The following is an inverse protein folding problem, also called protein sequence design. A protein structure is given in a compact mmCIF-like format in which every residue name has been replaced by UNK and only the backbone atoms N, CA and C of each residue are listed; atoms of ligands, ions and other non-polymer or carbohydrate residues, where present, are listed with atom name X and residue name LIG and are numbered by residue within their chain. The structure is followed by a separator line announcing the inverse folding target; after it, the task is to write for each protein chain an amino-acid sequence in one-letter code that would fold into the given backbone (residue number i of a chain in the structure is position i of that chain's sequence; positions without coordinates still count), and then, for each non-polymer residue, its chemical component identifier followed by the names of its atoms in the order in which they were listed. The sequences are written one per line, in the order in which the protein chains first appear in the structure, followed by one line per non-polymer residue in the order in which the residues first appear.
data_IF_384626645305
#
_entry.id   IF_384626645305
#
_cell.length_a   1.000
_cell.length_b   1.000
_cell.length_c   1.000
_cell.angle_alpha   90.00
_cell.angle_beta   90.00
_cell.angle_gamma   90.00
#
_symmetry.space_group_name_H-M   'P 1'
#
loop_
_entity.id
_entity.type
_entity.pdbx_description
1 polymer ?
#
# COMPACT_ATOMS: atom_id res chain seq x y z
N UNK A 1 1.42 -6.36 -5.09
CA UNK A 1 2.15 -6.07 -6.11
C UNK A 1 1.48 -5.51 -6.90
N UNK A 2 1.98 -4.83 -8.08
CA UNK A 2 1.46 -4.46 -9.09
C UNK A 2 2.59 -4.13 -9.87
N UNK A 3 2.34 -4.54 -11.32
CA UNK A 3 3.15 -5.03 -12.67
C UNK A 3 2.59 -4.36 -13.87
N UNK A 4 3.36 -3.43 -14.50
CA UNK A 4 3.27 -2.91 -16.32
C UNK A 4 3.70 -3.65 -16.43
N UNK A 5 2.82 -4.16 -17.71
CA UNK A 5 3.12 -5.24 -18.96
C UNK A 5 3.20 -3.85 -20.20
N UNK A 6 4.33 -3.87 -20.64
CA UNK A 6 4.47 -3.50 -21.56
C UNK A 6 3.54 -4.30 -23.09
N UNK A 7 2.79 -4.10 -24.25
CA UNK A 7 2.52 -4.64 -25.14
C UNK A 7 1.45 -4.16 -25.89
N UNK A 8 0.44 -4.79 -26.95
CA UNK A 8 -0.81 -4.37 -27.36
C UNK A 8 -1.42 -5.67 -27.16
N UNK A 9 -2.51 -5.33 -25.95
CA UNK A 9 -2.87 -3.60 -25.14
C UNK A 9 -1.54 -3.57 -23.80
N UNK A 10 -1.48 -2.43 -23.73
CA UNK A 10 -0.70 -2.29 -22.12
C UNK A 10 -1.36 -2.62 -21.20
N UNK A 11 -0.73 -3.09 -20.04
CA UNK A 11 -1.31 -3.35 -18.93
C UNK A 11 -1.04 -3.19 -17.92
N UNK A 12 -1.75 -2.89 -17.02
CA UNK A 12 -1.25 -3.36 -15.02
C UNK A 12 -1.96 -4.34 -14.52
N UNK A 13 -0.77 -5.84 -14.15
CA UNK A 13 -0.99 -6.65 -13.31
C UNK A 13 -1.22 -6.32 -12.36
N UNK A 14 -2.61 -6.41 -10.97
CA UNK A 14 -2.39 -6.01 -9.47
C UNK A 14 -2.71 -7.28 -8.90
N UNK A 15 -1.83 -7.41 -7.73
CA UNK A 15 -1.71 -9.36 -7.14
C UNK A 15 -2.50 -8.54 -6.01
N UNK A 16 -3.53 -8.68 -5.23
CA UNK A 16 -3.95 -8.66 -4.30
C UNK A 16 -3.41 -10.31 -3.29
N UNK A 17 -2.89 -10.08 -1.93
CA UNK A 17 -3.11 -11.15 -1.26
C UNK A 17 -3.75 -10.81 0.22
N UNK A 18 -4.35 -12.33 0.83
CA UNK A 18 -5.52 -11.55 2.11
C UNK A 18 -5.36 -12.71 2.56
N UNK A 19 -4.85 -12.97 3.82
CA UNK A 19 -5.11 -14.27 4.79
C UNK A 19 -6.52 -14.22 5.55
N UNK A 20 -7.30 -15.09 4.83
CA UNK A 20 -8.75 -15.15 5.35
C UNK A 20 -8.60 -15.77 6.77
N UNK A 21 -7.75 -17.06 7.21
CA UNK A 21 -7.30 -17.94 7.89
C UNK A 21 -6.41 -18.45 7.77
N UNK A 22 -5.58 -19.33 8.72
CA UNK A 22 -4.79 -19.97 8.78
C UNK A 22 -5.28 -21.22 8.99
N UNK A 23 -4.51 -22.35 7.60
CA UNK A 23 -5.15 -23.58 8.01
C UNK A 23 -5.27 -24.59 8.82
N UNK A 24 -4.52 -24.48 9.74
CA UNK A 24 -4.39 -25.58 10.61
C UNK A 24 -4.79 -24.93 12.17
N UNK A 25 -4.16 -23.63 12.50
CA UNK A 25 -4.55 -23.18 13.63
C UNK A 25 -3.90 -21.98 13.52
N UNK A 26 -5.06 -20.98 14.34
CA UNK A 26 -3.95 -19.45 14.41
C UNK A 26 -2.94 -19.18 15.06
N UNK A 27 -2.09 -20.48 15.68
CA UNK A 27 -0.71 -20.39 16.74
C UNK A 27 0.15 -20.79 14.88
N UNK A 28 -0.01 -21.07 14.00
CA UNK A 28 1.07 -21.44 12.82
C UNK A 28 0.64 -20.32 12.26
N UNK A 29 0.34 -19.16 12.81
CA UNK A 29 0.79 -17.91 11.94
C UNK A 29 2.29 -17.38 11.82
N UNK A 30 2.88 -16.90 10.75
CA UNK A 30 3.83 -16.52 10.64
C UNK A 30 4.01 -15.03 11.89
N UNK A 31 5.58 -14.61 12.97
CA UNK A 31 5.14 -13.96 13.77
C UNK A 31 4.93 -12.35 13.05
N UNK A 32 4.19 -11.95 13.72
CA UNK A 32 3.39 -10.95 13.03
C UNK A 32 2.38 -10.54 12.35
N UNK A 33 2.21 -11.59 11.55
CA UNK A 33 1.10 -11.60 10.62
C UNK A 33 -0.38 -12.18 11.17
N UNK A 34 -1.71 -11.88 10.65
CA UNK A 34 -2.81 -11.99 10.99
C UNK A 34 -3.99 -12.21 9.70
N UNK A 35 -5.17 -12.88 10.29
CA UNK A 35 -5.98 -13.31 9.15
C UNK A 35 -7.80 -12.34 9.53
N UNK A 36 -7.93 -12.67 8.71
CA UNK A 36 -10.08 -12.28 9.09
C UNK A 36 -10.34 -12.55 10.21
N UNK A 37 -10.66 -13.82 10.22
CA UNK A 37 -10.77 -14.50 11.23
C UNK A 37 -10.07 -14.41 12.61
N UNK A 38 -8.71 -14.17 12.83
CA UNK A 38 -7.97 -13.61 13.62
C UNK A 38 -8.58 -12.12 14.16
N UNK A 39 -9.37 -11.69 12.91
CA UNK A 39 -9.55 -10.41 13.54
C UNK A 39 -11.22 -10.41 14.09
N UNK A 40 -12.12 -11.50 13.66
CA UNK A 40 -13.18 -11.88 14.40
C UNK A 40 -14.18 -11.61 13.17
N UNK A 41 -13.66 -11.79 12.02
CA UNK A 41 -14.40 -11.58 10.47
C UNK A 41 -14.69 -13.03 9.84
N UNK A 42 -15.59 -13.83 9.44
CA UNK A 42 -16.00 -15.01 9.19
C UNK A 42 -16.34 -14.32 7.65
N UNK A 43 -15.44 -14.57 6.45
CA UNK A 43 -16.08 -13.74 5.21
C UNK A 43 -15.93 -15.89 4.41
N UNK A 44 -17.12 -15.00 3.01
CA UNK A 44 -16.57 -16.23 1.95
C UNK A 44 -15.31 -15.39 1.45
N UNK A 45 -14.79 -16.46 0.45
CA UNK A 45 -13.67 -15.76 -0.57
C UNK A 45 -13.87 -15.03 -1.68
N UNK A 46 -15.73 -15.68 -2.15
CA UNK A 46 -16.14 -15.35 -3.57
C UNK A 46 -16.58 -14.09 -3.52
N UNK A 47 -17.60 -13.76 -2.01
CA UNK A 47 -18.28 -12.68 -1.86
C UNK A 47 -17.27 -11.49 -1.68
N UNK A 48 -16.18 -12.07 -0.75
CA UNK A 48 -14.99 -11.08 -0.73
C UNK A 48 -14.75 -10.33 -1.85
N UNK A 49 -14.18 -11.49 -3.25
CA UNK A 49 -13.74 -11.22 -4.36
C UNK A 49 -14.54 -10.06 -4.89
N UNK A 50 -15.63 -10.19 -4.94
CA UNK A 50 -16.68 -9.85 -5.89
C UNK A 50 -16.77 -8.23 -5.14
N UNK A 51 -16.87 -7.79 -3.87
CA UNK A 51 -16.58 -6.47 -3.28
C UNK A 51 -15.51 -5.81 -3.40
N UNK A 52 -14.22 -6.68 -3.56
CA UNK A 52 -12.77 -6.32 -4.16
C UNK A 52 -12.86 -5.35 -5.23
N UNK A 53 -12.88 -6.50 -6.33
CA UNK A 53 -13.38 -6.31 -7.73
C UNK A 53 -14.17 -4.96 -8.04
N UNK A 54 -15.28 -4.64 -7.49
CA UNK A 54 -16.28 -3.84 -7.47
C UNK A 54 -15.86 -2.57 -7.17
N UNK A 55 -15.03 -2.38 -5.97
CA UNK A 55 -14.36 -1.79 -5.23
C UNK A 55 -13.42 -1.14 -6.41
N UNK A 56 -12.58 -2.10 -6.85
CA UNK A 56 -11.53 -1.80 -7.86
C UNK A 56 -12.57 -0.80 -9.22
N UNK A 57 -13.20 -1.29 -9.62
CA UNK A 57 -13.72 -1.00 -10.77
C UNK A 57 -14.48 0.62 -10.61
N UNK A 58 -14.91 0.83 -9.11
CA UNK A 58 -15.25 2.58 -8.65
C UNK A 58 -13.74 2.91 -8.95
N UNK A 59 -13.08 2.57 -8.36
CA UNK A 59 -11.55 3.52 -8.17
C UNK A 59 -11.12 3.52 -9.25
N UNK A 60 -11.31 3.07 -10.71
CA UNK A 60 -10.02 3.24 -11.38
C UNK A 60 -11.37 4.56 -12.33
N UNK A 61 -12.77 4.71 -11.87
CA UNK A 61 -14.20 5.16 -12.50
C UNK A 61 -13.34 6.62 -11.79
N UNK A 62 -13.40 6.83 -10.70
CA UNK A 62 -12.74 7.66 -9.51
C UNK A 62 -11.75 8.65 -10.14
N UNK A 63 -10.38 7.76 -10.32
CA UNK A 63 -9.13 8.16 -11.18
C UNK A 63 -9.58 8.54 -12.54
N UNK A 64 -9.97 8.30 -13.27
CA UNK A 64 -10.11 8.82 -14.70
C UNK A 64 -10.97 10.12 -14.49
N UNK A 65 -11.86 10.06 -13.59
CA UNK A 65 -12.85 11.44 -13.24
C UNK A 65 -11.74 12.63 -13.24
N UNK A 66 -12.07 14.04 -13.52
CA UNK A 66 -11.53 15.36 -12.99
C UNK A 66 -11.46 15.08 -11.36
N UNK A 67 -10.20 15.61 -11.22
CA UNK A 67 -9.63 15.89 -9.78
C UNK A 67 -9.24 14.53 -9.33
N UNK A 68 -9.76 13.40 -10.03
CA UNK A 68 -9.25 11.91 -9.26
C UNK A 68 -8.39 11.59 -9.06
N UNK A 69 -7.07 11.52 -9.15
CA UNK A 69 -5.67 11.40 -8.42
C UNK A 69 -5.71 11.88 -7.09
N UNK A 70 -5.97 13.53 -6.91
CA UNK A 70 -5.74 13.79 -5.60
C UNK A 70 -7.33 13.55 -4.61
N UNK A 71 -8.31 13.33 -5.18
CA UNK A 71 -9.57 12.20 -4.12
C UNK A 71 -9.16 11.00 -3.81
N UNK A 72 -8.27 10.37 -4.92
CA UNK A 72 -7.86 9.02 -4.30
C UNK A 72 -6.66 9.32 -3.29
N UNK A 73 -5.67 10.11 -3.69
CA UNK A 73 -4.62 10.49 -2.73
C UNK A 73 -5.30 10.67 -1.28
N UNK A 74 -6.28 11.82 -0.71
CA UNK A 74 -6.53 11.98 0.10
C UNK A 74 -7.76 10.91 1.11
N UNK A 75 -8.08 10.30 -0.06
CA UNK A 75 -8.87 8.74 0.28
C UNK A 75 -7.88 7.54 1.34
N UNK A 76 -6.66 7.67 0.14
CA UNK A 76 -5.73 6.53 0.79
C UNK A 76 -4.68 7.45 2.03
N UNK A 77 -4.64 8.85 1.94
CA UNK A 77 -4.20 9.17 3.33
C UNK A 77 -4.52 9.30 4.55
N UNK A 78 -6.45 9.34 4.45
CA UNK A 78 -6.68 8.50 5.57
C UNK A 78 -6.75 7.17 6.19
N UNK A 79 -6.62 6.52 5.11
CA UNK A 79 -6.51 4.68 6.13
C UNK A 79 -4.69 4.35 5.84
N UNK A 80 -3.85 5.26 5.30
CA UNK A 80 -2.24 5.09 5.01
C UNK A 80 -1.69 4.63 6.78
N UNK A 81 -1.53 3.47 7.23
CA UNK A 81 -0.67 3.16 8.09
C UNK A 81 1.10 3.31 8.04
N UNK A 82 1.38 4.33 7.16
CA UNK A 82 2.66 4.36 6.36
C UNK A 82 2.98 5.47 6.73
N UNK A 83 2.17 6.49 6.15
CA UNK A 83 2.53 8.26 6.81
C UNK A 83 2.41 8.47 8.07
N UNK A 84 3.28 9.22 8.54
CA UNK A 84 3.50 9.78 10.14
C UNK A 84 4.67 8.79 10.60
N UNK A 85 5.10 7.63 10.06
CA UNK A 85 5.81 6.70 10.96
C UNK A 85 7.42 6.69 10.35
N UNK A 86 8.01 6.02 10.74
CA UNK A 86 9.47 6.16 10.84
C UNK A 86 9.74 5.02 9.39
N UNK A 87 10.43 5.21 8.39
CA UNK A 87 10.39 3.81 7.82
C UNK A 87 12.00 4.14 6.79
N UNK A 88 12.32 2.89 6.40
CA UNK A 88 13.75 2.44 5.53
C UNK A 88 12.57 2.49 3.85
N UNK A 89 13.03 3.30 3.19
CA UNK A 89 12.47 2.89 1.70
C UNK A 89 13.79 2.82 1.08
N UNK A 90 14.25 1.17 0.59
CA UNK A 90 15.20 0.68 -0.53
C UNK A 90 14.80 0.98 -1.60
N UNK A 91 15.60 2.12 -2.16
CA UNK A 91 15.34 2.44 -3.59
C UNK A 91 16.38 1.84 -4.70
N UNK A 92 16.15 2.39 -5.94
CA UNK A 92 17.58 2.41 -7.10
C UNK A 92 18.65 3.24 -6.70
N UNK A 93 18.65 3.98 -6.41
CA UNK A 93 20.06 4.67 -5.78
C UNK A 93 19.96 4.54 -4.49
N UNK A 94 20.16 3.78 -4.00
CA UNK A 94 19.97 3.43 -1.64
C UNK A 94 19.12 3.62 -1.35
N UNK A 95 19.06 2.93 0.25
CA UNK A 95 18.35 3.24 0.76
C UNK A 95 18.39 4.81 1.61
N UNK A 96 16.64 5.11 2.14
CA UNK A 96 16.32 6.49 2.19
C UNK A 96 16.11 5.83 3.45
N UNK A 97 16.33 6.96 5.34
CA UNK A 97 15.63 6.14 6.46
C UNK A 97 15.01 7.53 6.81
N UNK A 98 14.09 7.86 7.37
CA UNK A 98 13.26 8.84 8.06
C UNK A 98 11.80 8.83 7.89
N UNK A 99 11.40 9.85 8.33
CA UNK A 99 9.76 10.06 8.35
C UNK A 99 8.83 9.64 7.02
N UNK A 100 7.93 9.47 6.74
CA UNK A 100 7.21 8.87 5.57
C UNK A 100 5.77 10.34 5.74
N UNK A 101 6.27 11.33 5.01
CA UNK A 101 4.80 12.55 5.79
C UNK A 101 3.94 13.09 4.37
N UNK A 102 4.00 12.11 3.38
CA UNK A 102 3.17 12.27 2.49
C UNK A 102 2.80 11.68 1.21
N UNK A 103 1.94 11.29 0.56
CA UNK A 103 1.94 10.29 -0.77
C UNK A 103 1.67 11.73 -1.74
N UNK A 104 2.09 12.00 -3.20
CA UNK A 104 1.98 12.55 -4.56
C UNK A 104 1.15 12.35 -4.94
N UNK A 105 0.35 12.68 -5.83
CA UNK A 105 -1.36 12.43 -6.58
C UNK A 105 -0.79 11.56 -7.31
N UNK A 106 0.43 10.94 -7.95
CA UNK A 106 1.19 10.17 -8.77
C UNK A 106 1.44 8.59 -7.62
N UNK A 107 0.98 8.02 -6.63
CA UNK A 107 1.53 7.77 -5.88
C UNK A 107 2.73 7.32 -4.93
N UNK A 108 3.49 8.28 -5.88
CA UNK A 108 4.92 8.47 -4.89
C UNK A 108 4.89 9.01 -3.12
N UNK A 109 5.64 7.88 -2.46
CA UNK A 109 6.32 8.84 -0.97
C UNK A 109 7.27 9.64 -0.87
N UNK A 110 6.93 10.73 -0.06
CA UNK A 110 7.40 11.67 0.34
C UNK A 110 8.23 11.22 1.63
N UNK A 111 9.52 11.31 1.99
CA UNK A 111 10.32 10.93 2.94
C UNK A 111 11.41 12.04 3.31
N UNK A 112 11.06 12.36 4.52
CA UNK A 112 11.62 13.33 5.36
C UNK A 112 13.01 12.71 5.82
N UNK A 113 14.40 12.51 5.25
CA UNK A 113 15.34 11.67 5.83
C UNK A 113 15.76 12.31 6.86
N UNK A 114 16.18 11.58 8.24
CA UNK A 114 16.75 12.04 9.24
C UNK A 114 17.75 12.76 8.95
N UNK A 115 18.13 13.86 10.00
CA UNK A 115 18.83 14.93 10.12
C UNK A 115 18.51 15.63 8.76
N UNK A 116 17.52 15.73 8.32
CA UNK A 116 16.99 16.86 7.09
C UNK A 116 15.92 17.87 7.16
N UNK A 117 16.15 19.01 7.94
CA UNK A 117 15.24 19.66 8.76
C UNK A 117 14.39 20.06 7.42
N UNK A 118 14.57 20.51 5.73
CA UNK A 118 13.60 20.80 4.69
C UNK A 118 13.77 19.66 3.82
N UNK A 119 14.49 18.95 3.74
CA UNK A 119 14.70 18.43 2.38
C UNK A 119 13.72 16.92 2.28
N UNK A 120 13.05 16.48 1.40
CA UNK A 120 12.04 15.40 1.29
C UNK A 120 12.16 14.85 -0.52
N UNK A 121 12.71 13.50 0.14
CA UNK A 121 13.10 12.60 -0.90
C UNK A 121 11.71 11.83 -1.20
N UNK A 122 11.53 11.89 -2.69
CA UNK A 122 10.46 11.09 -3.30
C UNK A 122 10.91 9.62 -3.96
N UNK A 123 10.01 9.06 -3.39
CA UNK A 123 10.25 7.73 -3.30
C UNK A 123 9.07 7.19 -4.58
N UNK A 124 9.36 6.80 -5.43
CA UNK A 124 8.32 6.53 -6.47
C UNK A 124 8.63 5.14 -6.38
N UNK A 125 9.63 4.07 -6.65
CA UNK A 125 9.57 3.03 -6.61
C UNK A 125 10.86 2.32 -5.12
N UNK A 126 10.31 1.38 -4.81
CA UNK A 126 11.19 0.25 -4.22
C UNK A 126 10.34 -0.21 -2.41
N UNK A 127 10.84 -0.70 -2.04
CA UNK A 127 10.34 -1.20 -0.74
C UNK A 127 10.33 -0.32 0.34
N UNK A 128 9.43 -0.36 1.14
CA UNK A 128 9.16 0.48 2.25
C UNK A 128 9.19 -0.44 3.48
N UNK A 129 10.00 -0.19 4.56
CA UNK A 129 10.20 -1.18 5.68
C UNK A 129 9.28 -0.35 7.07
N UNK A 130 8.52 -0.43 7.49
CA UNK A 130 8.46 0.10 9.08
C UNK A 130 9.57 0.02 9.88
N UNK A 131 10.35 1.15 10.04
CA UNK A 131 11.13 0.82 11.53
C UNK A 131 10.77 1.41 12.94
N UNK A 132 10.73 0.08 13.75
CA UNK A 132 10.12 0.31 15.35
C UNK A 132 11.44 1.52 15.91
N UNK A 133 10.45 2.10 16.30
CA UNK A 133 11.06 2.93 17.56
C UNK A 133 11.45 2.42 18.84
N UNK A 134 12.61 2.98 18.51
CA UNK A 134 13.56 2.58 19.78
C UNK A 134 12.95 2.59 21.34
#
# INVERSE_FOLDING_TARGET
LAEYVVGPPEAVVVGLGLNLAWPAAEDDAPPGATSLRACGHTVNRWDLLAVVLAGFDTRLDDLAAAGGPERLREAHLGRSATVGRRVRADTPTGPVEGTAVDISADGSLFVRPDGASNNLVLVAAGDVTHLKSA
#
